data_IF_741521939611
#
_entry.id   IF_741521939611
#
_cell.length_a   1.000
_cell.length_b   1.000
_cell.length_c   1.000
_cell.angle_alpha   90.00
_cell.angle_beta   90.00
_cell.angle_gamma   90.00
#
_symmetry.space_group_name_H-M   'P 1'
#
loop_
_entity.id
_entity.type
_entity.pdbx_description
1 polymer ?
#
# COMPACT_ATOMS: atom_id res chain seq x y z
N UNK A 1 -8.86 11.09 11.92
CA UNK A 1 -10.29 11.49 11.57
C UNK A 1 -10.65 12.12 13.01
N UNK A 2 -10.66 13.37 13.01
CA UNK A 2 -11.30 14.09 14.36
C UNK A 2 -12.43 14.02 14.57
N UNK A 3 -12.66 13.27 15.88
CA UNK A 3 -14.42 13.46 16.25
C UNK A 3 -14.45 14.88 17.26
N UNK A 4 -15.23 16.03 17.14
CA UNK A 4 -15.41 16.88 18.13
C UNK A 4 -16.89 16.56 18.77
N UNK A 5 -16.81 16.57 19.94
CA UNK A 5 -18.40 16.79 20.67
C UNK A 5 -18.78 18.24 21.12
N UNK A 6 -20.44 18.05 20.25
CA UNK A 6 -21.09 19.42 20.49
C UNK A 6 -22.24 18.63 21.53
N UNK A 7 -23.04 19.76 21.68
CA UNK A 7 -24.44 19.47 22.86
C UNK A 7 -25.05 19.08 22.09
N UNK A 8 -25.69 17.79 22.60
CA UNK A 8 -26.36 17.00 21.62
C UNK A 8 -26.11 15.87 20.21
N UNK A 9 -24.80 16.01 20.54
CA UNK A 9 -24.22 15.04 19.11
C UNK A 9 -22.70 14.96 18.89
N UNK A 10 -21.97 14.04 18.30
CA UNK A 10 -20.90 14.32 17.46
C UNK A 10 -20.28 14.56 16.64
N UNK A 11 -19.68 15.53 16.19
CA UNK A 11 -19.41 15.95 14.45
C UNK A 11 -17.75 15.20 14.61
N UNK A 12 -17.79 14.75 13.27
CA UNK A 12 -16.83 13.87 12.54
C UNK A 12 -16.13 14.36 11.47
N UNK A 13 -14.71 15.18 11.78
CA UNK A 13 -14.17 15.71 10.54
C UNK A 13 -12.85 14.47 9.92
N UNK A 14 -13.45 14.73 8.48
CA UNK A 14 -12.50 13.87 7.59
C UNK A 14 -10.69 14.57 7.45
N UNK A 15 -9.66 14.29 7.56
CA UNK A 15 -8.81 15.28 6.63
C UNK A 15 -8.37 15.24 5.21
N UNK A 16 -8.01 16.50 5.06
CA UNK A 16 -7.70 16.86 3.59
C UNK A 16 -6.35 15.57 2.78
N UNK A 17 -6.80 14.91 1.95
CA UNK A 17 -5.57 14.64 1.15
C UNK A 17 -4.73 14.79 0.40
N UNK A 18 -3.78 14.74 0.34
CA UNK A 18 -2.98 15.51 -1.06
C UNK A 18 -2.00 14.12 -1.78
N UNK A 19 -1.79 14.24 -2.83
CA UNK A 19 -0.77 13.45 -3.27
C UNK A 19 0.23 13.24 -2.73
N UNK A 20 0.72 12.10 -3.18
CA UNK A 20 2.29 11.69 -2.68
C UNK A 20 2.22 11.54 -0.89
N UNK A 21 0.94 11.50 -0.21
CA UNK A 21 0.85 11.15 1.18
C UNK A 21 0.51 10.07 1.62
N UNK A 22 1.17 9.35 2.62
CA UNK A 22 1.33 8.14 3.12
C UNK A 22 -0.02 7.49 3.48
N UNK A 23 -0.07 6.60 3.25
CA UNK A 23 -1.82 5.83 3.61
C UNK A 23 -2.67 5.84 4.65
N UNK A 24 -3.29 6.63 5.01
CA UNK A 24 -3.91 6.73 6.78
C UNK A 24 -4.37 4.82 6.98
N UNK A 25 -4.47 5.06 8.24
CA UNK A 25 -5.22 4.51 8.90
C UNK A 25 -6.60 4.16 8.62
N UNK A 26 -7.72 2.96 8.45
CA UNK A 26 -9.05 2.90 8.45
C UNK A 26 -9.98 3.08 7.01
N UNK A 27 -10.88 2.00 7.02
CA UNK A 27 -11.30 1.79 5.28
C UNK A 27 -11.58 3.31 5.22
N UNK A 28 -13.23 3.72 5.58
CA UNK A 28 -13.31 5.16 4.48
C UNK A 28 -12.00 6.09 4.68
N UNK A 29 -11.34 6.50 5.82
CA UNK A 29 -10.19 7.25 5.04
C UNK A 29 -8.94 6.61 4.26
N UNK A 30 -9.18 5.59 4.00
CA UNK A 30 -8.09 4.70 2.67
C UNK A 30 -9.02 4.94 1.48
N UNK A 31 -9.93 4.73 1.71
CA UNK A 31 -11.06 5.01 0.19
C UNK A 31 -10.86 6.62 -0.15
N UNK A 32 -11.21 7.52 0.30
CA UNK A 32 -11.02 8.94 -0.04
C UNK A 32 -9.42 9.40 0.09
N UNK A 33 -8.42 9.15 0.40
CA UNK A 33 -7.25 9.02 -0.14
C UNK A 33 -6.48 8.13 -1.25
N UNK A 34 -7.12 7.06 -1.31
CA UNK A 34 -6.80 6.38 -3.12
C UNK A 34 -7.35 6.84 -3.73
N UNK A 35 -8.77 7.18 -3.79
CA UNK A 35 -9.30 8.42 -4.82
C UNK A 35 -8.55 9.73 -4.65
N UNK A 36 -7.83 10.38 -4.33
CA UNK A 36 -6.93 11.65 -4.27
C UNK A 36 -5.48 11.25 -5.28
N UNK A 37 -4.83 9.73 -4.51
CA UNK A 37 -3.65 9.09 -5.68
C UNK A 37 -3.84 8.91 -7.04
N UNK A 38 -4.92 8.45 -7.20
CA UNK A 38 -5.89 7.79 -8.39
C UNK A 38 -5.80 9.05 -9.70
N UNK A 39 -6.75 10.24 -8.52
CA UNK A 39 -6.57 11.58 -9.26
C UNK A 39 -5.69 12.25 -9.72
N UNK A 40 -4.76 12.24 -9.25
CA UNK A 40 -3.18 12.22 -9.16
C UNK A 40 -2.55 11.51 -10.39
N UNK A 41 -2.80 10.67 -10.73
CA UNK A 41 -2.27 9.61 -11.73
C UNK A 41 -1.35 8.94 -11.56
N UNK A 42 -1.16 8.36 -9.82
CA UNK A 42 -0.43 7.19 -9.07
C UNK A 42 -1.04 6.26 -9.22
N UNK A 43 -0.59 5.14 -10.20
CA UNK A 43 -0.91 4.00 -10.39
C UNK A 43 -0.44 2.88 -9.55
N UNK A 44 -1.80 1.98 -9.34
CA UNK A 44 -1.48 1.08 -8.22
C UNK A 44 -0.72 -0.15 -8.49
N UNK A 45 0.12 -0.64 -8.07
CA UNK A 45 0.93 -2.00 -8.08
C UNK A 45 0.58 -3.16 -7.41
N UNK A 46 0.90 -4.14 -8.20
CA UNK A 46 0.61 -5.84 -7.53
C UNK A 46 1.62 -6.27 -6.63
N UNK A 47 1.40 -6.48 -5.15
CA UNK A 47 2.53 -6.88 -4.84
C UNK A 47 2.92 -8.33 -4.87
N UNK A 48 4.09 -8.38 -5.39
CA UNK A 48 4.70 -10.23 -5.61
C UNK A 48 4.16 -10.80 -4.60
N UNK A 49 4.27 -10.48 -3.41
CA UNK A 49 4.34 -11.72 -2.05
C UNK A 49 2.30 -12.14 -1.89
N UNK A 50 1.96 -10.83 -1.58
CA UNK A 50 0.50 -11.07 -1.35
C UNK A 50 -0.51 -10.80 -2.13
N UNK A 51 0.27 -10.51 -3.53
CA UNK A 51 -0.75 -10.11 -4.80
C UNK A 51 -1.95 -9.44 -4.63
N UNK A 52 -2.19 -8.31 -3.36
CA UNK A 52 -3.01 -7.37 -3.61
C UNK A 52 -2.14 -6.05 -4.17
N UNK A 53 -3.47 -5.55 -4.93
CA UNK A 53 -2.64 -3.84 -5.65
C UNK A 53 -2.69 -2.86 -4.68
N UNK A 54 -1.56 -1.81 -4.65
CA UNK A 54 -0.86 -1.15 -3.25
C UNK A 54 -0.67 0.25 -4.62
N UNK A 55 -1.69 1.16 -3.54
CA UNK A 55 -0.71 2.56 -3.80
C UNK A 55 0.95 2.20 -4.06
N UNK A 56 1.57 3.31 -4.50
CA UNK A 56 2.96 3.43 -4.64
C UNK A 56 3.08 3.85 -3.34
N UNK A 57 2.71 4.44 -2.43
CA UNK A 57 3.54 4.93 -1.45
C UNK A 57 3.03 4.11 -0.17
N UNK A 58 2.60 2.79 -0.13
CA UNK A 58 1.76 1.46 0.56
C UNK A 58 3.43 0.70 0.06
N UNK A 59 3.90 0.61 -1.19
CA UNK A 59 5.02 -0.66 -1.73
C UNK A 59 6.10 0.06 -0.72
N UNK A 60 6.99 -0.93 -0.78
CA UNK A 60 8.52 -0.77 0.04
C UNK A 60 9.32 -0.09 -1.13
N UNK A 61 11.00 -0.12 -1.21
CA UNK A 61 12.16 -0.06 -1.79
C UNK A 61 12.43 -1.70 -2.21
N UNK A 62 11.96 -2.76 -1.62
CA UNK A 62 12.38 -4.13 -1.43
C UNK A 62 11.48 -4.72 -2.73
N UNK A 63 12.68 -5.57 -3.66
CA UNK A 63 12.19 -6.40 -5.09
C UNK A 63 12.37 -7.68 -5.13
N UNK A 64 11.67 -8.42 -4.87
CA UNK A 64 12.14 -9.90 -4.57
C UNK A 64 12.60 -10.69 -6.16
N UNK A 65 12.83 -11.22 -6.18
CA UNK A 65 13.61 -11.76 -7.07
C UNK A 65 13.73 -12.88 -7.72
N UNK A 66 13.31 -14.15 -8.67
CA UNK A 66 13.76 -15.57 -8.62
C UNK A 66 13.99 -15.77 -9.52
N UNK A 67 14.87 -16.92 -9.88
CA UNK A 67 15.33 -17.22 -11.45
C UNK A 67 14.03 -18.35 -12.01
N UNK A 68 13.16 -17.88 -12.61
CA UNK A 68 12.28 -19.66 -13.54
C UNK A 68 12.84 -19.67 -14.60
N UNK A 69 12.77 -21.17 -15.06
CA UNK A 69 13.12 -21.67 -16.06
C UNK A 69 12.09 -21.86 -17.07
N UNK A 70 12.20 -21.40 -17.97
CA UNK A 70 11.07 -21.06 -19.42
C UNK A 70 12.01 -21.95 -19.97
N UNK A 71 10.87 -22.30 -21.29
CA UNK A 71 11.47 -23.11 -22.15
C UNK A 71 12.51 -21.97 -23.06
N UNK A 72 12.30 -21.18 -23.38
CA UNK A 72 13.51 -20.26 -23.83
C UNK A 72 14.94 -20.19 -23.10
N UNK A 73 14.92 -20.85 -21.84
CA UNK A 73 16.01 -20.70 -20.80
C UNK A 73 15.47 -20.05 -19.48
N UNK A 74 16.65 -19.72 -18.52
CA UNK A 74 15.73 -18.87 -17.31
C UNK A 74 16.14 -17.62 -17.67
N UNK A 75 14.87 -17.01 -17.28
CA UNK A 75 14.22 -15.75 -16.42
C UNK A 75 14.39 -15.47 -15.45
N UNK A 76 14.88 -13.95 -15.14
CA UNK A 76 14.78 -13.74 -13.95
C UNK A 76 13.33 -12.99 -13.77
N UNK A 77 12.67 -13.08 -12.80
CA UNK A 77 11.36 -12.43 -12.39
C UNK A 77 11.30 -11.96 -11.47
N UNK A 78 11.39 -10.38 -11.15
CA UNK A 78 11.11 -9.62 -10.56
C UNK A 78 9.96 -9.20 -10.09
N UNK A 79 9.54 -8.50 -8.51
CA UNK A 79 8.17 -8.92 -8.31
C UNK A 79 8.54 -7.38 -7.22
N UNK A 80 8.12 -6.57 -6.54
CA UNK A 80 7.77 -5.69 -6.06
C UNK A 80 7.22 -5.53 -5.01
N UNK A 81 7.68 -5.41 -3.50
CA UNK A 81 7.09 -5.92 -2.34
C UNK A 81 6.46 -4.62 -1.37
N UNK A 82 5.48 -4.86 -0.92
CA UNK A 82 4.53 -4.01 -0.22
C UNK A 82 4.94 -3.81 1.06
N UNK A 83 4.94 -2.43 1.93
CA UNK A 83 5.92 -2.33 3.03
C UNK A 83 4.69 -3.36 4.55
N UNK A 84 3.76 -3.84 4.39
CA UNK A 84 3.49 -4.63 4.97
C UNK A 84 4.44 -6.35 4.74
N UNK A 85 4.05 -6.31 4.02
CA UNK A 85 4.91 -7.88 3.45
C UNK A 85 6.36 -7.71 3.65
N UNK A 86 7.04 -6.21 4.05
CA UNK A 86 8.66 -6.28 4.04
C UNK A 86 8.65 -6.56 5.82
N UNK A 87 7.66 -5.53 6.21
CA UNK A 87 8.00 -6.05 7.66
C UNK A 87 7.74 -7.30 8.49
N UNK A 88 7.06 -8.21 7.86
CA UNK A 88 7.21 -9.64 8.49
C UNK A 88 8.18 -10.36 8.12
N UNK A 89 9.00 -9.83 7.55
CA UNK A 89 10.32 -10.79 7.86
C UNK A 89 11.32 -10.12 9.12
N UNK A 90 10.74 -10.73 9.66
CA UNK A 90 11.50 -11.21 11.16
C UNK A 90 12.05 -12.93 10.18
N UNK A 91 13.39 -12.87 11.11
CA UNK A 91 14.26 -13.69 10.83
C UNK A 91 13.34 -15.23 11.25
N UNK A 92 13.44 -16.77 10.45
CA UNK A 92 13.43 -17.63 10.61
C UNK A 92 14.62 -17.83 12.13
N UNK A 93 13.92 -17.89 13.14
CA UNK A 93 15.09 -18.23 13.97
C UNK A 93 14.96 -20.08 14.11
N UNK A 94 16.04 -20.10 13.61
CA UNK A 94 17.03 -21.64 14.05
C UNK A 94 16.75 -21.95 15.86
#
# INVERSE_FOLDING_TARGET
MTCIQINGGIVCVQPEFKPGDQAPEGYLAWHEWAEVQHKAGLRQKQCGRCEKWKCPQEMSDKIDSFQAKTRKGPVTVESPVCNECNKKQTPKGD
#
